data_IF_846310514003
#
_entry.id   IF_846310514003
#
_cell.length_a   1.000
_cell.length_b   1.000
_cell.length_c   1.000
_cell.angle_alpha   90.00
_cell.angle_beta   90.00
_cell.angle_gamma   90.00
#
_symmetry.space_group_name_H-M   'P 1'
#
loop_
_entity.id
_entity.type
_entity.pdbx_description
1 polymer ?
#
# COMPACT_ATOMS: atom_id res chain seq x y z
N UNK A 1 -0.93 3.99 -27.37
CA UNK A 1 0.48 3.61 -26.65
C UNK A 1 1.25 5.56 -25.74
N UNK A 2 1.69 6.06 -26.56
CA UNK A 2 2.77 7.04 -26.16
C UNK A 2 1.73 7.86 -25.29
N UNK A 3 0.54 8.64 -25.64
CA UNK A 3 -0.31 9.35 -25.00
C UNK A 3 -1.12 8.66 -23.86
N UNK A 4 -0.95 6.90 -23.68
CA UNK A 4 -1.76 5.99 -22.50
C UNK A 4 -0.14 6.24 -21.60
N UNK A 5 1.03 6.32 -21.78
CA UNK A 5 2.11 6.16 -21.11
C UNK A 5 2.30 7.50 -20.51
N UNK A 6 2.19 8.74 -20.95
CA UNK A 6 2.26 10.06 -20.26
C UNK A 6 1.31 10.10 -19.68
N UNK A 7 -0.17 9.96 -19.91
CA UNK A 7 -0.78 9.75 -18.93
C UNK A 7 -1.24 9.15 -17.87
N UNK A 8 -0.52 8.01 -17.81
CA UNK A 8 -0.32 6.80 -16.72
C UNK A 8 0.73 7.55 -15.92
N UNK A 9 2.10 8.33 -16.31
CA UNK A 9 2.52 8.56 -15.62
C UNK A 9 2.48 9.72 -14.94
N UNK A 10 2.17 10.99 -15.75
CA UNK A 10 1.99 12.08 -14.99
C UNK A 10 0.80 11.71 -14.38
N UNK A 11 -0.27 11.13 -14.00
CA UNK A 11 -1.17 10.82 -13.02
C UNK A 11 -0.73 10.50 -12.14
N UNK A 12 0.47 9.49 -12.19
CA UNK A 12 0.98 8.73 -11.27
C UNK A 12 2.14 9.81 -10.28
N UNK A 13 2.49 10.17 -11.17
CA UNK A 13 3.97 11.43 -9.96
C UNK A 13 2.94 12.26 -10.02
N UNK A 14 1.76 13.18 -10.21
CA UNK A 14 0.65 13.84 -9.31
C UNK A 14 0.38 13.07 -8.02
N UNK A 15 -0.05 11.78 -8.19
CA UNK A 15 -0.32 11.35 -7.23
C UNK A 15 1.04 10.98 -5.94
N UNK A 16 2.34 10.43 -6.56
CA UNK A 16 3.14 10.31 -5.43
C UNK A 16 3.45 11.52 -4.71
N UNK A 17 3.43 12.58 -5.73
CA UNK A 17 4.44 14.08 -4.66
C UNK A 17 3.15 14.21 -4.01
N UNK A 18 1.79 14.12 -4.08
CA UNK A 18 1.14 14.70 -3.60
C UNK A 18 0.79 13.93 -2.53
N UNK A 19 0.62 12.64 -2.23
CA UNK A 19 0.86 11.55 -1.28
C UNK A 19 1.82 12.04 -0.29
N UNK A 20 2.95 11.67 -0.55
CA UNK A 20 4.32 12.06 0.01
C UNK A 20 4.46 13.39 0.68
N UNK A 21 3.85 13.84 0.08
CA UNK A 21 3.93 15.92 0.52
C UNK A 21 2.95 15.70 1.80
N UNK A 22 1.48 15.04 1.53
CA UNK A 22 0.84 15.27 2.51
C UNK A 22 1.30 13.90 3.69
N UNK A 23 2.03 12.98 3.50
CA UNK A 23 2.29 11.83 4.48
C UNK A 23 3.45 12.14 5.17
N UNK A 24 4.16 13.84 4.81
CA UNK A 24 5.32 14.23 5.00
C UNK A 24 5.43 14.88 6.86
N UNK A 25 5.86 14.72 7.57
CA UNK A 25 6.07 14.96 9.06
C UNK A 25 5.77 16.43 9.12
N UNK A 26 6.89 17.62 8.26
CA UNK A 26 6.55 18.79 7.95
C UNK A 26 5.19 18.89 8.28
N UNK A 27 4.31 18.68 6.84
CA UNK A 27 3.09 19.22 6.45
C UNK A 27 2.31 18.45 7.50
N UNK A 28 2.45 17.45 8.43
CA UNK A 28 1.66 17.03 9.33
C UNK A 28 1.68 18.14 11.04
N UNK A 29 2.70 18.44 10.88
CA UNK A 29 3.03 19.52 11.86
C UNK A 29 2.39 20.73 11.32
N UNK A 30 2.77 20.85 10.48
CA UNK A 30 1.78 22.38 9.96
C UNK A 30 0.13 22.76 9.89
N UNK A 31 -0.08 21.48 9.59
CA UNK A 31 -1.83 20.84 9.65
C UNK A 31 -2.03 20.93 11.06
N UNK A 32 -1.30 20.68 12.11
CA UNK A 32 -1.35 20.37 13.39
C UNK A 32 -1.88 21.83 14.01
N UNK A 33 -0.64 22.53 14.02
CA UNK A 33 -0.12 23.64 14.22
C UNK A 33 -1.89 24.66 13.86
N UNK A 34 -1.96 24.18 12.89
CA UNK A 34 -2.83 25.55 11.73
C UNK A 34 -4.64 24.97 12.12
N UNK A 35 -4.91 23.80 12.57
CA UNK A 35 -6.01 23.42 12.77
C UNK A 35 -6.17 22.84 14.35
N UNK A 36 -5.18 22.76 14.86
CA UNK A 36 -5.31 22.52 16.38
C UNK A 36 -4.59 20.80 16.50
N UNK A 37 -4.51 20.89 17.33
CA UNK A 37 -3.57 19.06 17.62
C UNK A 37 -4.98 17.95 17.60
N UNK A 38 -6.02 18.33 18.25
CA UNK A 38 -7.26 17.40 18.63
C UNK A 38 -7.62 17.15 16.98
N UNK A 39 -7.98 18.03 16.52
CA UNK A 39 -8.61 18.15 15.12
C UNK A 39 -8.03 17.25 14.13
N UNK A 40 -6.45 17.48 14.20
CA UNK A 40 -5.30 16.51 13.36
C UNK A 40 -5.29 15.27 13.48
N UNK A 41 -5.13 15.32 15.13
CA UNK A 41 -5.30 13.32 15.21
C UNK A 41 -6.97 12.67 15.01
N UNK A 42 -7.45 13.37 15.11
CA UNK A 42 -9.01 13.33 14.88
C UNK A 42 -9.51 12.61 13.09
N UNK A 43 -9.00 13.54 12.44
CA UNK A 43 -9.70 13.72 10.96
C UNK A 43 -8.24 13.45 9.93
N UNK A 44 -7.34 13.84 10.63
CA UNK A 44 -6.35 13.95 9.45
C UNK A 44 -5.98 12.90 8.73
N UNK A 45 -6.06 11.77 9.09
CA UNK A 45 -5.72 10.17 8.46
C UNK A 45 -7.13 9.57 7.36
N UNK A 46 -8.68 10.15 7.71
CA UNK A 46 -9.47 10.10 7.54
C UNK A 46 -9.54 11.04 5.81
N UNK A 47 -9.28 12.42 6.35
CA UNK A 47 -9.10 12.87 4.69
C UNK A 47 -8.11 12.46 3.98
N UNK A 48 -6.79 12.12 4.90
CA UNK A 48 -5.99 11.13 3.83
C UNK A 48 -6.05 10.26 2.99
N UNK A 49 -6.42 9.47 3.57
CA UNK A 49 -7.42 8.04 3.27
C UNK A 49 -8.13 8.61 1.62
N UNK A 50 -8.66 9.57 1.85
CA UNK A 50 -10.19 9.84 1.01
C UNK A 50 -9.62 10.57 0.16
N UNK A 51 -8.45 11.57 0.32
CA UNK A 51 -7.82 12.27 -0.60
C UNK A 51 -6.80 11.25 -1.45
N UNK A 52 -6.47 10.10 -1.30
CA UNK A 52 -5.41 9.64 -1.75
C UNK A 52 -6.46 8.52 -2.79
N UNK A 53 -7.73 8.05 -2.41
CA UNK A 53 -8.52 6.98 -2.94
C UNK A 53 -9.02 7.77 -4.39
N UNK A 54 -9.38 9.20 -4.02
CA UNK A 54 -9.86 9.98 -4.94
C UNK A 54 -8.66 10.55 -6.04
N UNK A 55 -7.49 10.31 -5.85
CA UNK A 55 -6.53 10.94 -6.72
C UNK A 55 -6.11 9.53 -7.44
N UNK A 56 -6.68 7.93 -6.99
CA UNK A 56 -6.13 7.06 -7.69
C UNK A 56 -7.29 6.51 -8.39
N UNK A 57 -8.98 7.74 -8.47
CA UNK A 57 -9.57 6.61 -8.91
C UNK A 57 -9.86 6.70 -10.51
N UNK A 58 -9.46 8.15 -11.03
CA UNK A 58 -9.02 8.69 -12.53
C UNK A 58 -8.67 7.52 -12.98
N UNK A 59 -7.35 7.08 -12.64
CA UNK A 59 -6.32 6.63 -13.01
C UNK A 59 -6.69 4.97 -13.45
N UNK A 60 -7.82 4.61 -12.32
CA UNK A 60 -7.75 2.91 -12.19
C UNK A 60 -8.86 3.12 -13.37
N UNK A 61 -9.75 3.80 -13.26
CA UNK A 61 -10.98 3.90 -14.45
C UNK A 61 -10.62 3.77 -15.74
N UNK A 62 -9.37 4.55 -16.10
CA UNK A 62 -8.80 4.86 -17.54
C UNK A 62 -8.20 3.87 -17.67
N UNK A 63 -7.81 2.86 -16.92
CA UNK A 63 -6.41 1.81 -16.94
C UNK A 63 -7.93 0.38 -17.45
N UNK A 64 -9.08 0.08 -16.40
CA UNK A 64 -10.16 -0.93 -16.54
C UNK A 64 -10.97 -0.27 -17.86
N UNK A 65 -10.84 0.52 -18.14
CA UNK A 65 -11.69 0.87 -18.89
C UNK A 65 -11.72 0.81 -20.43
N UNK A 66 -10.26 0.03 -21.41
CA UNK A 66 -9.57 -0.05 -22.54
C UNK A 66 -8.12 -0.25 -22.56
N UNK A 67 -8.01 -0.09 -23.70
CA UNK A 67 -6.43 -0.48 -24.00
C UNK A 67 -6.17 -1.80 -24.59
N UNK A 68 -5.38 -1.59 -25.46
CA UNK A 68 -5.31 -2.92 -26.36
C UNK A 68 -4.73 -4.21 -25.71
N UNK A 69 -4.98 -5.21 -26.12
CA UNK A 69 -4.54 -6.46 -25.03
C UNK A 69 -2.93 -6.68 -25.88
N UNK A 70 -2.28 -6.77 -24.49
CA UNK A 70 -0.42 -7.11 -24.88
C UNK A 70 -0.07 -8.63 -24.94
N UNK A 71 -0.90 -9.12 -24.08
CA UNK A 71 -0.42 -10.32 -23.44
C UNK A 71 -2.10 -10.80 -22.78
N UNK A 72 -2.00 -12.05 -23.45
CA UNK A 72 -3.21 -13.07 -22.86
C UNK A 72 -2.14 -14.48 -23.14
N UNK A 73 -2.70 -15.34 -22.31
CA UNK A 73 -1.91 -16.65 -21.61
C UNK A 73 -2.81 -17.66 -22.75
N UNK A 74 -2.75 -18.65 -23.44
CA UNK A 74 -3.19 -19.72 -24.01
C UNK A 74 -4.05 -20.54 -23.03
N UNK A 75 -5.29 -21.09 -22.78
CA UNK A 75 -5.98 -21.55 -22.47
C UNK A 75 -5.60 -22.72 -21.76
N UNK A 76 -4.17 -23.45 -21.46
CA UNK A 76 -3.37 -24.36 -21.19
C UNK A 76 -3.56 -23.62 -19.60
N UNK A 77 -2.25 -22.21 -19.82
CA UNK A 77 -1.52 -21.85 -19.07
C UNK A 77 -2.65 -20.77 -18.22
N UNK A 78 -3.70 -20.18 -19.13
CA UNK A 78 -4.57 -19.12 -18.29
C UNK A 78 -5.01 -20.05 -16.50
N UNK A 79 -5.73 -21.38 -16.68
CA UNK A 79 -6.09 -21.47 -15.23
C UNK A 79 -4.50 -20.99 -13.97
N UNK A 80 -3.11 -21.07 -14.26
CA UNK A 80 -2.31 -20.62 -13.90
C UNK A 80 -2.23 -19.48 -13.29
N UNK A 81 -2.60 -18.22 -14.04
CA UNK A 81 -2.75 -17.13 -13.98
C UNK A 81 -3.69 -17.03 -13.21
N UNK A 82 -4.91 -17.24 -12.95
CA UNK A 82 -6.34 -17.12 -12.30
C UNK A 82 -5.95 -17.73 -10.85
N UNK A 83 -5.32 -19.44 -9.97
CA UNK A 83 -5.06 -19.71 -9.27
C UNK A 83 -3.70 -18.64 -8.74
N UNK A 84 -3.12 -17.86 -9.42
CA UNK A 84 -2.06 -17.43 -8.86
C UNK A 84 -2.35 -15.88 -8.17
N UNK A 85 -3.56 -14.73 -9.31
CA UNK A 85 -4.32 -13.96 -8.85
C UNK A 85 -5.45 -14.47 -7.50
N UNK A 86 -5.98 -15.42 -7.64
CA UNK A 86 -6.96 -15.96 -6.58
C UNK A 86 -5.92 -16.02 -5.03
N UNK A 87 -4.81 -16.64 -4.88
CA UNK A 87 -3.74 -16.37 -3.92
C UNK A 87 -2.90 -15.24 -3.59
N UNK A 88 -3.42 -13.92 -4.82
CA UNK A 88 -2.85 -13.12 -4.18
C UNK A 88 -3.90 -12.20 -3.75
N UNK A 89 -5.63 -12.30 -4.20
CA UNK A 89 -6.56 -11.84 -3.81
C UNK A 89 -7.05 -12.20 -2.03
N UNK A 90 -7.00 -13.58 -2.04
CA UNK A 90 -6.72 -14.27 -0.48
C UNK A 90 -5.60 -13.51 0.60
N UNK A 91 -4.75 -13.62 -0.05
CA UNK A 91 -3.65 -13.15 0.75
C UNK A 91 -3.70 -11.50 1.02
N UNK A 92 -3.60 -10.77 0.32
CA UNK A 92 -4.38 -9.54 0.53
C UNK A 92 -5.62 -9.51 1.23
N UNK A 93 -6.61 -10.20 1.21
CA UNK A 93 -7.41 -10.18 2.08
C UNK A 93 -7.16 -10.20 3.66
N UNK A 94 -6.14 -11.87 3.58
CA UNK A 94 -5.89 -11.98 4.54
C UNK A 94 -4.75 -11.02 5.99
N UNK A 95 -3.96 -10.48 4.41
CA UNK A 95 -3.04 -9.42 5.35
C UNK A 95 -4.08 -8.23 5.78
N UNK A 96 -4.84 -7.38 5.45
CA UNK A 96 -5.79 -6.99 5.61
C UNK A 96 -6.82 -6.94 6.69
N UNK A 97 -6.71 -8.37 6.86
CA UNK A 97 -7.46 -8.88 8.40
C UNK A 97 -6.80 -8.79 9.60
N UNK A 98 -5.13 -8.84 9.03
CA UNK A 98 -4.56 -8.56 10.16
C UNK A 98 -4.66 -7.41 10.99
N UNK A 99 -5.01 -6.01 10.31
CA UNK A 99 -4.87 -5.24 10.76
C UNK A 99 -5.62 -4.20 11.30
N UNK A 100 -5.90 -3.51 11.63
CA UNK A 100 -7.24 -2.68 12.66
C UNK A 100 -7.73 -1.36 11.05
N UNK A 101 -8.40 -2.28 10.23
CA UNK A 101 -9.02 -1.49 9.04
C UNK A 101 -9.60 -0.34 9.16
N UNK A 102 -10.10 -0.05 10.37
CA UNK A 102 -10.85 0.85 10.63
C UNK A 102 -10.01 2.18 11.40
N UNK A 103 -8.98 1.54 12.48
CA UNK A 103 -8.20 2.74 12.25
C UNK A 103 -6.71 2.78 11.48
N UNK A 104 -6.94 1.62 10.30
CA UNK A 104 -6.46 2.50 9.38
C UNK A 104 -7.00 3.27 8.32
N UNK A 105 -8.09 3.33 7.89
CA UNK A 105 -8.58 4.04 7.57
C UNK A 105 -8.96 5.51 7.91
N UNK A 106 -9.11 5.39 9.58
CA UNK A 106 -9.06 6.92 9.95
C UNK A 106 -10.16 6.67 10.96
N UNK A 107 -11.35 5.65 10.38
CA UNK A 107 -12.49 5.92 11.62
C UNK A 107 -12.68 5.81 13.06
N UNK A 108 -11.68 4.83 13.30
CA UNK A 108 -11.46 5.33 15.37
C UNK A 108 -11.04 6.22 15.71
N UNK A 109 -10.12 6.72 15.27
CA UNK A 109 -9.88 8.06 15.33
C UNK A 109 -10.34 9.38 15.80
N UNK A 110 -11.54 9.45 13.82
CA UNK A 110 -13.29 10.53 14.17
C UNK A 110 -13.69 9.67 15.09
N UNK A 111 -13.72 8.79 15.35
CA UNK A 111 -14.72 8.21 16.42
C UNK A 111 -14.40 8.61 17.43
N UNK A 112 -13.15 8.26 17.92
CA UNK A 112 -12.65 8.93 19.50
C UNK A 112 -12.90 10.65 19.23
N UNK A 113 -12.49 11.46 18.34
CA UNK A 113 -12.60 12.96 17.79
C UNK A 113 -14.12 13.22 18.55
N UNK A 114 -14.92 12.70 18.39
CA UNK A 114 -16.40 13.25 17.90
C UNK A 114 -16.66 12.79 19.23
N UNK A 115 -16.55 11.68 20.05
CA UNK A 115 -16.68 11.38 21.79
C UNK A 115 -16.17 11.60 22.79
N UNK A 116 -15.59 12.56 22.31
CA UNK A 116 -14.46 13.43 23.73
C UNK A 116 -13.61 12.39 24.07
N UNK A 117 -13.03 11.23 23.39
CA UNK A 117 -12.38 10.03 23.73
C UNK A 117 -10.89 10.93 23.71
N UNK A 118 -9.73 9.79 24.23
CA UNK A 118 -8.64 10.29 24.27
C UNK A 118 -8.02 10.22 22.65
N UNK A 119 -6.73 11.45 22.56
CA UNK A 119 -6.34 11.20 21.33
C UNK A 119 -5.47 11.44 21.43
N UNK A 120 -3.79 10.99 20.73
CA UNK A 120 -3.57 9.95 19.90
C UNK A 120 -4.28 9.03 20.19
N UNK A 121 -4.65 7.97 19.88
CA UNK A 121 -5.12 6.23 19.90
C UNK A 121 -3.54 5.69 20.53
N UNK A 122 -3.74 4.97 21.76
CA UNK A 122 -2.59 4.43 21.70
C UNK A 122 -1.94 3.44 20.73
N UNK A 123 -0.26 3.41 21.15
CA UNK A 123 0.05 3.20 20.06
C UNK A 123 -0.01 1.46 20.00
N UNK A 124 -0.14 1.08 18.40
CA UNK A 124 0.10 -0.54 18.13
C UNK A 124 1.05 -1.21 18.71
N UNK A 125 0.93 -2.37 18.52
CA UNK A 125 2.27 -3.20 19.10
C UNK A 125 2.41 -3.92 17.43
N UNK A 126 3.89 -4.03 17.53
CA UNK A 126 4.16 -4.66 16.65
C UNK A 126 3.80 -6.12 16.13
N UNK A 127 3.10 -5.87 14.95
CA UNK A 127 2.44 -7.30 14.13
C UNK A 127 3.64 -7.87 14.00
N UNK A 128 3.98 -9.09 14.45
CA UNK A 128 4.91 -10.30 13.92
C UNK A 128 4.68 -11.94 13.92
N UNK A 129 3.09 -11.77 14.27
CA UNK A 129 2.22 -13.20 13.96
C UNK A 129 1.41 -13.24 12.64
N UNK A 130 1.06 -14.64 12.31
CA UNK A 130 -0.36 -14.53 11.29
C UNK A 130 0.81 -14.90 10.14
N UNK A 131 0.36 -13.69 8.96
CA UNK A 131 1.33 -13.64 7.91
C UNK A 131 2.66 -12.80 7.86
N UNK A 132 2.74 -12.21 8.76
CA UNK A 132 3.82 -10.91 9.16
C UNK A 132 5.11 -12.05 9.32
N UNK A 133 4.17 -13.70 9.93
CA UNK A 133 5.77 -14.53 10.52
C UNK A 133 6.34 -14.94 9.07
N UNK A 134 6.33 -14.91 8.04
CA UNK A 134 6.52 -15.12 6.80
C UNK A 134 7.36 -14.40 6.03
N UNK A 135 6.61 -13.15 5.85
CA UNK A 135 7.10 -12.15 5.14
C UNK A 135 6.48 -10.90 5.72
N UNK A 136 7.25 -9.53 5.67
CA UNK A 136 7.01 -8.13 6.62
C UNK A 136 6.25 -7.25 6.14
N UNK A 137 5.68 -7.18 4.74
CA UNK A 137 4.71 -6.65 3.58
C UNK A 137 4.14 -7.44 3.10
N UNK A 138 3.23 -8.18 3.48
CA UNK A 138 2.40 -9.20 2.81
C UNK A 138 1.55 -8.93 1.60
N UNK A 139 0.97 -7.68 1.94
CA UNK A 139 -0.12 -6.79 1.50
C UNK A 139 0.59 -6.14 -0.15
N UNK A 140 2.39 -6.09 0.01
CA UNK A 140 2.87 -5.66 -1.13
C UNK A 140 3.27 -6.78 -2.00
N UNK A 141 3.68 -8.11 -1.42
CA UNK A 141 3.84 -9.42 -2.26
C UNK A 141 2.44 -9.45 -2.93
N UNK A 142 1.89 -9.42 -2.06
CA UNK A 142 0.11 -10.10 -3.16
C UNK A 142 -0.33 -9.57 -3.90
N UNK A 143 -0.15 -7.83 -3.36
CA UNK A 143 -0.41 -6.77 -4.63
C UNK A 143 0.20 -7.18 -5.66
N UNK A 144 1.38 -7.10 -5.28
CA UNK A 144 2.22 -7.58 -6.77
C UNK A 144 1.60 -9.02 -7.54
N UNK A 145 1.89 -9.82 -6.42
CA UNK A 145 1.28 -10.71 -7.65
C UNK A 145 -0.24 -10.74 -8.17
N UNK A 146 -1.37 -10.13 -7.86
CA UNK A 146 -2.64 -9.61 -8.75
C UNK A 146 -1.97 -8.77 -9.61
N UNK A 147 -1.52 -8.08 -9.60
CA UNK A 147 -1.19 -6.92 -10.46
C UNK A 147 -0.26 -7.73 -12.03
N UNK A 148 0.28 -8.51 -11.62
CA UNK A 148 0.98 -9.38 -12.39
C UNK A 148 0.80 -10.34 -12.98
N UNK A 149 -0.52 -10.58 -12.46
CA UNK A 149 -1.32 -12.10 -13.03
C UNK A 149 -2.42 -11.77 -13.66
N UNK A 150 -2.92 -10.48 -13.72
CA UNK A 150 -3.87 -9.67 -14.24
C UNK A 150 -4.17 -10.36 -16.13
N UNK A 151 -5.18 -10.42 -16.32
CA UNK A 151 -5.32 -11.22 -17.57
C UNK A 151 -7.18 -10.94 -17.72
N UNK A 152 -7.00 -10.16 -19.47
CA UNK A 152 -5.85 -10.29 -20.44
C UNK A 152 -5.04 -8.92 -19.63
N UNK A 153 -3.74 -9.11 -20.21
CA UNK A 153 -2.65 -7.55 -20.12
C UNK A 153 -2.86 -7.01 -20.67
N UNK A 154 -3.57 -5.38 -20.90
CA UNK A 154 -3.63 -4.88 -21.73
C UNK A 154 -2.31 -3.71 -21.56
N UNK A 155 -1.94 -2.94 -22.69
CA UNK A 155 -1.09 -1.96 -22.82
C UNK A 155 -1.38 -0.90 -21.39
N UNK A 156 -2.59 -0.75 -21.06
CA UNK A 156 -2.88 0.56 -19.99
C UNK A 156 -2.49 -0.24 -18.43
N UNK A 157 -3.04 -1.40 -18.63
CA UNK A 157 -2.52 -1.98 -17.34
C UNK A 157 -1.45 -2.35 -16.88
N UNK A 158 -0.31 -2.96 -18.09
CA UNK A 158 1.13 -3.26 -18.26
C UNK A 158 1.80 -1.45 -17.29
N UNK A 159 1.41 -0.77 -18.31
CA UNK A 159 2.25 0.39 -18.04
C UNK A 159 1.95 1.20 -16.36
N UNK A 160 0.69 0.64 -16.11
CA UNK A 160 -0.08 1.01 -14.62
C UNK A 160 0.73 0.69 -13.54
N UNK A 161 0.90 -1.18 -13.96
CA UNK A 161 1.35 -2.02 -13.22
C UNK A 161 2.93 -1.69 -12.76
N UNK A 162 3.97 -1.00 -13.95
CA UNK A 162 5.06 -0.95 -13.78
C UNK A 162 5.14 0.27 -12.88
N UNK A 163 4.34 1.73 -13.48
CA UNK A 163 4.63 2.73 -12.42
C UNK A 163 4.00 2.27 -10.90
N UNK A 164 3.07 1.67 -10.84
CA UNK A 164 2.51 1.06 -9.14
C UNK A 164 3.60 0.32 -8.63
N UNK A 165 4.47 -0.35 -9.53
CA UNK A 165 5.42 -1.31 -9.27
C UNK A 165 6.69 -0.46 -8.54
N UNK A 166 7.23 0.43 -8.86
CA UNK A 166 7.99 1.57 -9.17
C UNK A 166 7.79 2.33 -8.04
N UNK A 167 6.46 2.71 -7.32
CA UNK A 167 6.21 3.38 -6.94
C UNK A 167 5.90 2.40 -4.97
N UNK A 168 5.92 1.34 -5.09
CA UNK A 168 5.64 0.93 -4.25
C UNK A 168 6.95 0.26 -3.51
N UNK A 169 8.52 0.27 -4.65
CA UNK A 169 9.70 -0.60 -4.00
C UNK A 169 10.72 1.19 -3.96
N UNK A 170 9.90 2.45 -4.28
CA UNK A 170 11.15 3.72 -4.32
C UNK A 170 10.17 4.09 -3.21
N UNK A 171 8.74 4.14 -2.78
CA UNK A 171 8.02 5.23 -2.07
C UNK A 171 7.30 4.31 -0.55
N UNK A 172 7.36 3.20 -0.96
CA UNK A 172 6.88 2.48 0.10
C UNK A 172 7.68 1.57 1.07
N UNK A 173 8.42 0.89 0.68
CA UNK A 173 9.18 -0.41 1.21
C UNK A 173 9.79 0.15 1.95
N UNK A 174 10.91 1.16 1.44
CA UNK A 174 12.39 1.74 1.68
C UNK A 174 11.78 2.42 3.20
N UNK A 175 10.86 3.74 2.65
CA UNK A 175 10.12 4.68 4.02
C UNK A 175 9.50 3.66 4.54
N UNK A 176 8.87 2.39 4.43
CA UNK A 176 7.94 2.17 5.65
C UNK A 176 8.97 1.37 6.27
N UNK A 177 10.21 0.50 5.94
CA UNK A 177 11.18 0.19 6.80
C UNK A 177 11.70 0.92 7.60
N UNK A 178 12.37 2.16 7.09
CA UNK A 178 12.26 3.40 8.32
C UNK A 178 11.87 3.79 9.50
N UNK A 179 10.59 4.14 8.87
CA UNK A 179 9.58 4.21 9.57
C UNK A 179 9.13 3.10 10.81
N UNK A 180 9.07 2.24 10.58
CA UNK A 180 9.08 0.96 11.51
C UNK A 180 10.34 0.66 12.49
N UNK A 181 11.62 0.91 12.00
CA UNK A 181 12.72 1.17 12.69
C UNK A 181 12.65 2.57 13.80
N UNK A 182 12.07 3.53 13.54
CA UNK A 182 12.01 4.47 13.88
C UNK A 182 11.15 4.52 15.08
N UNK A 183 9.96 3.71 15.05
CA UNK A 183 8.85 3.75 15.93
C UNK A 183 8.79 2.85 16.52
N UNK A 184 9.71 1.25 16.53
CA UNK A 184 9.67 -0.04 17.14
C UNK A 184 10.78 -0.22 17.46
N UNK A 185 12.13 0.34 16.86
CA UNK A 185 13.48 0.13 17.62
C UNK A 185 13.65 -1.22 17.40
N UNK A 186 14.60 -1.89 18.39
CA UNK A 186 15.05 -3.02 18.87
C UNK A 186 13.94 -3.98 18.30
N UNK A 187 13.02 -4.30 18.56
CA UNK A 187 11.73 -5.22 18.48
C UNK A 187 11.93 -5.12 16.65
N UNK A 188 11.90 -4.38 16.08
CA UNK A 188 11.59 -4.55 14.64
C UNK A 188 13.00 -4.82 13.83
N UNK A 189 14.38 -4.20 14.59
CA UNK A 189 15.45 -4.44 14.38
C UNK A 189 15.82 -6.10 13.86
N UNK A 190 15.68 -7.26 15.36
CA UNK A 190 15.78 -7.96 15.86
C UNK A 190 14.34 -9.25 14.41
N UNK A 191 12.95 -8.40 14.79
CA UNK A 191 12.17 -9.00 13.17
C UNK A 191 12.51 -8.92 11.70
N UNK A 192 13.10 -8.01 11.65
CA UNK A 192 13.99 -7.40 10.22
C UNK A 192 15.17 -8.17 10.38
N UNK A 193 15.51 -8.84 10.99
CA UNK A 193 16.49 -9.78 10.57
C UNK A 193 16.16 -11.52 10.36
N UNK A 194 15.31 -11.40 10.94
CA UNK A 194 14.53 -13.35 11.17
C UNK A 194 13.78 -13.30 9.92
N UNK A 195 12.77 -12.10 9.07
CA UNK A 195 11.40 -12.46 7.77
C UNK A 195 11.98 -11.21 7.45
N UNK A 196 11.81 -12.11 5.89
CA UNK A 196 12.13 -11.34 4.76
C UNK A 196 11.14 -10.40 4.37
N UNK A 197 11.82 -9.35 3.67
CA UNK A 197 10.85 -8.26 3.15
C UNK A 197 9.35 -8.33 2.14
N UNK A 198 9.82 -9.43 1.25
CA UNK A 198 8.73 -9.63 0.04
C UNK A 198 8.44 -10.76 -0.48
N UNK A 199 9.90 -12.12 -0.41
CA UNK A 199 9.56 -13.28 -0.70
C UNK A 199 9.76 -14.11 0.03
N UNK A 200 8.89 -14.48 0.61
CA UNK A 200 8.67 -15.72 1.46
C UNK A 200 9.83 -17.14 1.74
N UNK A 201 10.61 -17.07 2.74
CA UNK A 201 11.88 -18.56 2.66
C UNK A 201 13.05 -18.01 2.45
N UNK A 202 13.13 -16.50 1.89
CA UNK A 202 14.24 -15.88 1.19
C UNK A 202 15.32 -15.46 1.89
N UNK A 203 15.97 -15.38 3.30
CA UNK A 203 16.97 -15.29 4.31
C UNK A 203 17.73 -16.26 4.87
N UNK A 204 17.44 -17.62 4.16
CA UNK A 204 18.00 -18.65 4.23
C UNK A 204 19.69 -18.84 3.10
N UNK A 205 20.20 -17.91 3.04
CA UNK A 205 21.63 -18.04 2.48
C UNK A 205 22.58 -17.81 3.95
N UNK A 206 23.10 -18.39 5.03
CA UNK A 206 23.88 -17.93 5.71
C UNK A 206 24.93 -18.62 4.76
N UNK A 207 25.83 -17.63 4.19
CA UNK A 207 27.70 -19.02 4.16
C UNK A 207 28.22 -18.11 5.33
#
# INVERSE_FOLDING_TARGET
>A
MLNTIVFIFITMLAFAIIHSLTADARFKAWVAATFGQRAYEGWYRLIYNALSFVMIMPITAYVFLGGDVLFQPSDSWRPIFLILQAIGLAGAGLSLLQIDLLRFAGLKQVYAWATGKALPLAAEKLQTDGIYRYVRHPLYLFSLMILWTTVPMTDRIFVYNMAATLYFFIGGLWLEEKRMLHFYGDDYASYRERVPALVPFTKRLHF
#
